data_IF_110897259338
#
_entry.id   IF_110897259338
#
_cell.length_a   1.000
_cell.length_b   1.000
_cell.length_c   1.000
_cell.angle_alpha   90.00
_cell.angle_beta   90.00
_cell.angle_gamma   90.00
#
_symmetry.space_group_name_H-M   'P 1'
#
loop_
_entity.id
_entity.type
_entity.pdbx_description
1 polymer ?
#
# COMPACT_ATOMS: atom_id res chain seq x y z
N UNK A 1 2.87 -7.61 -4.43
CA UNK A 1 2.11 -8.08 -5.19
C UNK A 1 0.89 -7.22 -4.71
N UNK A 2 0.06 -6.47 -5.93
CA UNK A 2 -0.90 -5.46 -5.88
C UNK A 2 -1.95 -6.19 -5.55
N UNK A 3 -3.04 -5.81 -4.59
CA UNK A 3 -4.39 -5.61 -4.20
C UNK A 3 -5.60 -5.82 -4.89
N UNK A 4 -5.16 -5.80 -6.11
CA UNK A 4 -5.80 -6.64 -7.34
C UNK A 4 -5.23 -7.51 -7.65
N UNK A 5 -4.08 -8.60 -7.44
CA UNK A 5 -3.56 -9.67 -7.81
C UNK A 5 -3.86 -10.57 -6.39
N UNK A 6 -3.97 -10.27 -5.53
CA UNK A 6 -4.47 -10.82 -4.33
C UNK A 6 -5.69 -11.21 -4.34
N UNK A 7 -6.58 -10.75 -4.99
CA UNK A 7 -7.85 -10.58 -5.10
C UNK A 7 -8.93 -10.72 -6.71
N UNK A 8 -8.15 -11.37 -7.37
CA UNK A 8 -8.83 -11.36 -8.54
C UNK A 8 -9.50 -12.97 -8.34
N UNK A 9 -9.32 -13.62 -7.78
CA UNK A 9 -10.38 -15.20 -7.91
C UNK A 9 -11.58 -14.87 -7.26
N UNK A 10 -11.91 -13.86 -6.19
CA UNK A 10 -12.44 -13.67 -5.54
C UNK A 10 -13.72 -12.59 -6.42
N UNK A 11 -13.24 -11.67 -7.78
CA UNK A 11 -14.22 -11.15 -8.51
C UNK A 11 -15.45 -11.43 -9.26
N UNK A 12 -14.82 -13.04 -9.78
CA UNK A 12 -15.94 -13.71 -10.43
C UNK A 12 -17.09 -14.46 -9.65
N UNK A 13 -16.77 -13.46 -8.21
CA UNK A 13 -17.92 -14.27 -7.20
C UNK A 13 -18.42 -13.02 -6.70
N UNK A 14 -17.69 -12.15 -6.81
CA UNK A 14 -18.27 -10.89 -6.16
C UNK A 14 -19.86 -9.85 -6.91
N UNK A 15 -20.42 -9.23 -6.73
CA UNK A 15 -21.56 -8.60 -6.93
C UNK A 15 -21.00 -7.11 -7.13
N UNK A 16 -21.89 -6.79 -8.01
CA UNK A 16 -21.33 -4.82 -8.60
C UNK A 16 -20.68 -4.07 -7.20
N UNK A 17 -21.58 -3.91 -6.13
CA UNK A 17 -21.50 -3.54 -4.75
C UNK A 17 -19.94 -3.89 -4.28
N UNK A 18 -19.50 -4.96 -4.19
CA UNK A 18 -18.41 -5.30 -3.94
C UNK A 18 -17.35 -5.31 -4.91
N UNK A 19 -17.39 -5.22 -6.14
CA UNK A 19 -16.26 -4.88 -7.12
C UNK A 19 -15.99 -3.11 -6.93
N UNK A 20 -17.05 -2.38 -6.48
CA UNK A 20 -16.73 -1.10 -6.44
C UNK A 20 -16.01 -1.08 -5.44
N UNK A 21 -16.12 -1.69 -3.71
CA UNK A 21 -15.53 -1.60 -2.73
C UNK A 21 -14.22 -1.95 -3.06
N UNK A 22 -14.00 -3.20 -3.83
CA UNK A 22 -12.45 -3.84 -4.18
C UNK A 22 -11.82 -2.98 -5.19
N UNK A 23 -12.21 -1.82 -5.95
CA UNK A 23 -11.77 -0.42 -7.08
C UNK A 23 -11.52 -0.08 -6.01
N UNK A 24 -12.33 0.79 -5.44
CA UNK A 24 -11.80 1.64 -4.39
C UNK A 24 -10.35 1.42 -3.56
N UNK A 25 -10.77 0.36 -2.74
CA UNK A 25 -9.46 -0.44 -1.75
C UNK A 25 -8.19 -0.31 -2.81
N UNK A 26 -8.30 -0.92 -4.04
CA UNK A 26 -7.34 -1.09 -4.88
C UNK A 26 -6.37 0.39 -5.20
N UNK A 27 -7.75 1.60 -5.39
CA UNK A 27 -6.58 2.50 -5.58
C UNK A 27 -6.28 3.65 -4.67
N UNK A 28 -6.86 3.30 -3.19
CA UNK A 28 -6.50 3.88 -1.87
C UNK A 28 -4.98 2.56 -1.77
N UNK A 29 -4.61 2.07 -2.35
CA UNK A 29 -3.60 0.68 -1.85
C UNK A 29 -2.54 1.35 -3.02
N UNK A 30 -2.61 2.06 -4.04
CA UNK A 30 -1.80 2.56 -4.86
C UNK A 30 -1.24 4.09 -4.89
N UNK A 31 -2.47 4.97 -3.93
CA UNK A 31 -1.55 6.15 -3.61
C UNK A 31 -1.11 6.37 -2.90
N UNK A 32 0.28 7.62 -2.70
CA UNK A 32 0.61 7.69 -0.99
C UNK A 32 0.28 7.23 0.13
N UNK A 33 0.95 7.63 0.99
CA UNK A 33 0.45 7.52 2.88
C UNK A 33 -0.02 8.94 2.88
N UNK A 34 0.22 9.51 2.30
CA UNK A 34 0.54 11.14 2.26
C UNK A 34 -1.24 11.45 1.92
N UNK A 35 -1.39 10.72 0.61
CA UNK A 35 -3.05 11.45 0.02
C UNK A 35 -4.08 10.21 0.25
N UNK A 36 -5.10 11.19 0.69
CA UNK A 36 -6.70 10.20 1.22
C UNK A 36 -7.04 10.14 -0.34
N UNK A 37 -7.50 9.20 -0.59
CA UNK A 37 -9.15 9.14 -1.24
C UNK A 37 -10.31 9.95 -1.19
N UNK A 38 -10.24 10.62 -1.68
CA UNK A 38 -12.13 11.61 -1.55
C UNK A 38 -12.41 11.52 -3.41
N UNK A 39 -13.66 11.57 -2.61
CA UNK A 39 -14.99 12.25 -3.96
C UNK A 39 -14.18 13.15 -4.83
N UNK A 40 -13.41 13.98 -4.74
CA UNK A 40 -12.57 15.39 -5.48
C UNK A 40 -12.25 14.40 -6.47
N UNK A 41 -10.99 13.74 -6.16
CA UNK A 41 -9.79 13.04 -6.93
C UNK A 41 -10.12 11.44 -7.46
N UNK A 42 -11.50 10.69 -7.51
CA UNK A 42 -12.22 9.80 -7.51
C UNK A 42 -12.96 9.83 -8.35
N UNK A 43 -13.10 9.00 -9.59
CA UNK A 43 -14.12 9.08 -10.13
C UNK A 43 -14.33 7.57 -10.89
N UNK A 44 -15.58 6.91 -10.62
CA UNK A 44 -16.18 5.76 -10.48
C UNK A 44 -17.08 5.92 -11.91
N UNK A 45 -16.87 4.56 -12.71
CA UNK A 45 -18.63 4.13 -13.49
C UNK A 45 -18.34 2.94 -13.85
N UNK A 46 -19.78 2.48 -13.79
CA UNK A 46 -19.81 0.66 -14.03
C UNK A 46 -20.24 0.71 -15.10
N UNK A 47 -20.25 -0.43 -16.19
CA UNK A 47 -20.75 -0.98 -17.65
C UNK A 47 -20.73 -2.46 -16.83
N UNK A 48 -21.59 -3.06 -17.83
CA UNK A 48 -21.97 -4.68 -18.03
C UNK A 48 -23.17 -4.93 -19.34
N UNK A 49 -23.16 -6.24 -18.92
CA UNK A 49 -24.21 -6.68 -19.85
C UNK A 49 -25.71 -6.18 -20.20
N UNK A 50 -26.27 -5.88 -19.03
CA UNK A 50 -27.48 -4.93 -18.73
C UNK A 50 -27.60 -3.88 -17.60
N UNK A 51 -25.80 -3.19 -17.96
CA UNK A 51 -25.64 -2.12 -17.63
C UNK A 51 -25.25 -0.97 -18.26
N UNK A 52 -25.59 0.18 -18.86
CA UNK A 52 -25.11 1.43 -19.74
C UNK A 52 -23.94 1.50 -18.91
N UNK A 53 -23.05 2.51 -19.58
CA UNK A 53 -22.00 3.28 -18.81
C UNK A 53 -22.49 4.23 -18.24
N UNK A 54 -22.26 4.36 -16.76
CA UNK A 54 -23.03 5.01 -15.60
C UNK A 54 -21.83 5.33 -14.72
N UNK A 55 -22.12 6.65 -14.53
CA UNK A 55 -21.01 7.49 -13.83
C UNK A 55 -21.60 7.60 -12.51
N UNK A 56 -20.80 6.93 -11.59
CA UNK A 56 -21.56 6.93 -9.92
C UNK A 56 -21.39 8.37 -9.88
N UNK A 57 -22.35 8.90 -8.72
CA UNK A 57 -22.50 10.07 -8.07
C UNK A 57 -21.27 10.59 -6.83
N UNK A 58 -20.77 11.67 -6.78
CA UNK A 58 -20.27 11.77 -5.54
C UNK A 58 -21.01 11.48 -4.11
N UNK A 59 -22.37 11.62 -4.00
CA UNK A 59 -22.89 10.71 -2.88
C UNK A 59 -22.50 9.17 -2.84
N UNK A 60 -23.19 8.21 -3.83
CA UNK A 60 -22.42 7.07 -3.56
C UNK A 60 -20.78 6.63 -3.63
N UNK A 61 -20.30 7.86 -4.41
CA UNK A 61 -18.89 7.48 -3.99
C UNK A 61 -18.52 7.55 -2.64
N UNK A 62 -18.85 8.41 -1.89
CA UNK A 62 -18.88 8.52 -0.32
C UNK A 62 -19.60 7.53 0.42
N UNK A 63 -20.23 7.14 0.12
CA UNK A 63 -20.98 5.94 0.48
C UNK A 63 -19.63 4.62 0.65
N UNK A 64 -19.37 4.55 -0.66
CA UNK A 64 -18.52 3.37 -0.36
C UNK A 64 -17.16 3.94 0.62
N UNK A 65 -16.28 4.91 -0.32
CA UNK A 65 -15.34 5.33 0.94
C UNK A 65 -15.46 5.29 2.19
N UNK A 66 -16.72 5.56 2.66
CA UNK A 66 -16.56 5.52 4.39
C UNK A 66 -16.98 3.45 4.35
N UNK A 67 -17.36 3.03 3.21
CA UNK A 67 -17.64 1.74 3.52
C UNK A 67 -15.98 0.70 3.47
N UNK A 68 -15.63 1.56 3.19
CA UNK A 68 -13.90 1.09 2.85
C UNK A 68 -12.68 1.32 3.68
N UNK A 69 -12.94 2.67 4.43
CA UNK A 69 -11.83 3.29 5.79
C UNK A 69 -11.93 2.51 6.64
N UNK A 70 -12.60 1.51 7.13
CA UNK A 70 -13.01 0.62 8.55
C UNK A 70 -12.19 -0.66 7.83
N UNK A 71 -11.76 -0.77 6.59
CA UNK A 71 -10.75 -2.13 6.48
C UNK A 71 -9.68 -1.51 6.44
N UNK A 72 -8.53 -2.17 7.23
CA UNK A 72 -7.13 -2.03 7.45
C UNK A 72 -6.69 -1.84 6.33
N UNK A 73 -5.66 -1.02 6.07
CA UNK A 73 -4.73 -1.25 4.70
C UNK A 73 -4.35 -2.32 4.17
N UNK A 74 -4.39 -3.15 3.65
CA UNK A 74 -3.26 -4.92 3.72
C UNK A 74 -1.90 -3.85 3.50
N UNK A 75 -0.99 -4.90 4.54
CA UNK A 75 0.20 -4.58 5.02
C UNK A 75 0.78 -4.43 3.88
N UNK A 76 1.57 -3.80 3.21
CA UNK A 76 2.56 -3.81 1.98
C UNK A 76 2.97 -5.47 1.86
N UNK A 77 2.87 -6.22 1.03
CA UNK A 77 3.25 -7.44 0.71
C UNK A 77 4.46 -7.57 1.17
N UNK A 78 5.07 -7.78 2.67
CA UNK A 78 5.75 -8.83 2.72
C UNK A 78 6.62 -10.06 1.98
N UNK A 79 7.32 -9.71 1.04
CA UNK A 79 7.47 -10.97 -0.01
C UNK A 79 8.34 -11.98 0.76
N UNK A 80 7.00 -12.62 1.16
CA UNK A 80 7.61 -14.77 1.46
C UNK A 80 8.78 -14.50 0.20
N UNK A 81 10.18 -14.10 1.03
CA UNK A 81 11.22 -14.46 0.66
C UNK A 81 12.00 -15.99 1.72
N UNK A 82 10.79 -17.19 1.15
CA UNK A 82 11.19 -18.19 1.65
C UNK A 82 12.51 -18.59 0.83
N UNK A 83 13.65 -18.27 0.99
CA UNK A 83 14.74 -18.57 0.99
C UNK A 83 15.54 -19.24 2.60
N UNK A 84 15.29 -20.53 2.47
CA UNK A 84 15.43 -21.81 3.77
C UNK A 84 16.94 -21.74 3.16
N UNK A 85 17.54 -20.42 4.41
CA UNK A 85 19.19 -20.93 4.32
C UNK A 85 19.76 -20.65 6.03
N UNK A 86 19.70 -21.57 6.19
CA UNK A 86 20.95 -21.67 7.89
C UNK A 86 22.06 -20.40 7.82
N UNK A 87 21.82 -19.35 8.55
CA UNK A 87 23.00 -18.77 9.27
C UNK A 87 22.77 -18.39 10.59
N UNK A 88 23.78 -18.36 11.61
CA UNK A 88 23.64 -18.13 12.69
C UNK A 88 24.18 -16.71 13.02
N UNK A 89 23.39 -15.72 13.53
CA UNK A 89 23.01 -14.20 14.01
C UNK A 89 23.09 -14.17 15.11
N UNK A 90 24.27 -13.89 16.00
CA UNK A 90 24.01 -13.64 17.80
C UNK A 90 23.06 -11.74 18.16
N UNK A 91 22.66 -11.75 19.15
CA UNK A 91 21.92 -10.86 19.23
C UNK A 91 22.91 -9.69 19.49
N UNK A 92 21.91 -8.28 19.51
CA UNK A 92 22.36 -7.62 19.32
C UNK A 92 23.29 -6.52 20.40
N UNK A 93 24.16 -6.00 20.73
CA UNK A 93 24.72 -5.15 21.81
C UNK A 93 23.61 -3.97 22.43
N UNK A 94 23.83 -3.82 23.75
CA UNK A 94 22.79 -2.82 24.65
C UNK A 94 23.28 -1.22 24.53
N UNK A 95 22.15 -0.48 24.33
CA UNK A 95 22.43 0.94 24.26
C UNK A 95 23.30 1.54 25.27
N UNK A 96 24.60 2.46 24.76
CA UNK A 96 24.99 3.34 25.74
C UNK A 96 26.79 3.45 26.03
N UNK A 97 27.11 4.21 24.76
CA UNK A 97 28.18 5.09 25.57
C UNK A 97 28.55 5.95 24.11
N UNK A 98 28.01 7.24 24.27
CA UNK A 98 28.97 8.15 23.95
C UNK A 98 29.97 8.40 22.42
N UNK A 99 29.41 9.04 21.36
CA UNK A 99 31.09 9.28 20.31
C UNK A 99 31.78 9.93 21.44
N UNK A 100 33.18 9.69 20.85
CA UNK A 100 34.30 10.72 21.02
C UNK A 100 34.80 11.19 18.96
N UNK A 101 34.71 12.17 19.19
CA UNK A 101 34.95 13.47 17.89
C UNK A 101 35.59 12.62 17.10
N UNK A 102 36.55 12.12 15.92
CA UNK A 102 37.36 12.06 15.47
C UNK A 102 38.34 13.60 15.16
N UNK A 103 38.91 14.19 15.55
CA UNK A 103 39.77 15.11 14.95
C UNK A 103 41.33 14.06 13.97
N UNK A 104 40.57 14.92 12.24
CA UNK A 104 41.93 14.54 11.73
C UNK A 104 42.61 15.58 11.59
N UNK A 105 43.71 15.57 12.06
CA UNK A 105 45.15 16.37 11.66
C UNK A 105 45.82 15.96 10.81
N UNK A 106 46.77 16.52 9.64
CA UNK A 106 47.73 15.82 9.43
C UNK A 106 48.03 14.43 8.82
N UNK A 107 48.20 14.51 7.48
CA UNK A 107 49.30 14.20 6.40
C UNK A 107 49.76 15.04 5.43
N UNK A 108 51.21 14.79 4.54
CA UNK A 108 51.71 15.96 4.12
C UNK A 108 52.23 14.74 3.01
N UNK A 109 52.39 15.45 1.67
CA UNK A 109 52.99 14.88 0.55
C UNK A 109 52.78 15.51 -0.63
N UNK A 110 53.20 16.47 -0.88
CA UNK A 110 54.57 16.81 -1.89
C UNK A 110 53.70 16.93 -3.75
N UNK A 111 53.83 18.19 -4.19
CA UNK A 111 55.13 18.39 -5.76
C UNK A 111 54.79 19.96 -5.44
#
# INVERSE_FOLDING_TARGET
RTYLEKNLDKFATSNQDELIKHCMRALRDTLPNEVELTVKNCAVAVVGKDTPFTLLDDGRIGTYLTAIEGDERAPPAQDDTVATGDDNLPPPPPPGSVEPRTIVATERMES
#
